data_IF_554626480359
#
_entry.id   IF_554626480359
#
_cell.length_a   1.000
_cell.length_b   1.000
_cell.length_c   1.000
_cell.angle_alpha   90.00
_cell.angle_beta   90.00
_cell.angle_gamma   90.00
#
_symmetry.space_group_name_H-M   'P 1'
#
loop_
_entity.id
_entity.type
_entity.pdbx_description
1 polymer ?
#
# COMPACT_ATOMS: atom_id res chain seq x y z
N UNK A 1 17.67 -10.02 1.67
CA UNK A 1 16.87 -8.98 2.31
C UNK A 1 15.78 -9.86 3.02
N UNK A 2 15.79 -9.99 4.20
CA UNK A 2 14.87 -10.53 5.01
C UNK A 2 13.25 -10.27 4.98
N UNK A 3 12.76 -10.80 4.87
CA UNK A 3 11.06 -10.68 5.10
C UNK A 3 10.66 -10.08 6.47
N UNK A 4 10.21 -8.81 6.96
CA UNK A 4 10.11 -8.63 8.22
C UNK A 4 8.90 -8.82 9.04
N UNK A 5 8.79 -8.97 10.42
CA UNK A 5 7.28 -9.44 10.94
C UNK A 5 6.31 -9.09 10.87
N UNK A 6 6.67 -7.46 10.81
CA UNK A 6 5.48 -6.61 10.57
C UNK A 6 4.67 -6.14 8.98
N UNK A 7 5.70 -6.78 8.13
CA UNK A 7 5.51 -6.90 6.88
C UNK A 7 5.11 -5.48 6.03
N UNK A 8 6.20 -4.98 6.90
CA UNK A 8 6.84 -3.17 6.27
C UNK A 8 7.69 -3.32 5.13
N UNK A 9 8.32 -4.09 4.68
CA UNK A 9 8.86 -4.52 3.03
C UNK A 9 8.31 -5.26 2.57
N UNK A 10 7.52 -6.24 2.83
CA UNK A 10 6.65 -7.41 1.86
C UNK A 10 6.69 -7.18 0.50
N UNK A 11 6.13 -5.65 0.30
CA UNK A 11 6.09 -5.62 -1.52
C UNK A 11 7.66 -5.97 -2.02
N UNK A 12 8.36 -5.12 -1.61
CA UNK A 12 9.88 -4.93 -1.58
C UNK A 12 10.47 -6.28 -1.91
N UNK A 13 10.52 -7.25 -0.80
CA UNK A 13 10.76 -8.40 -0.56
C UNK A 13 10.08 -9.48 -1.62
N UNK A 14 8.77 -9.66 -2.03
CA UNK A 14 8.26 -10.46 -3.28
C UNK A 14 8.68 -9.87 -4.54
N UNK A 15 9.09 -8.55 -4.54
CA UNK A 15 10.02 -8.37 -5.95
C UNK A 15 10.98 -8.79 -6.11
N UNK A 16 12.05 -8.81 -4.88
CA UNK A 16 13.20 -9.48 -4.78
C UNK A 16 13.58 -10.99 -5.09
N UNK A 17 12.53 -11.55 -4.51
CA UNK A 17 12.32 -13.02 -4.34
C UNK A 17 11.80 -13.56 -5.59
N UNK A 18 11.08 -12.95 -6.58
CA UNK A 18 10.77 -13.12 -7.90
C UNK A 18 11.96 -12.93 -8.91
N UNK A 19 12.23 -12.00 -8.59
CA UNK A 19 13.99 -11.47 -9.34
C UNK A 19 14.80 -12.60 -8.92
N UNK A 20 15.37 -13.11 -7.74
CA UNK A 20 15.87 -14.20 -7.75
C UNK A 20 15.59 -15.48 -8.02
N UNK A 21 14.54 -15.68 -7.93
CA UNK A 21 13.97 -17.08 -8.60
C UNK A 21 14.07 -16.81 -10.49
N UNK A 22 13.92 -16.15 -11.12
CA UNK A 22 13.95 -15.56 -12.25
C UNK A 22 14.88 -16.03 -12.93
N UNK A 23 16.11 -15.51 -12.23
CA UNK A 23 17.43 -15.16 -12.67
C UNK A 23 18.00 -16.57 -12.28
N UNK A 24 17.15 -18.03 -11.46
CA UNK A 24 18.03 -19.04 -11.47
C UNK A 24 17.06 -19.85 -11.60
N UNK A 25 15.99 -19.55 -12.27
CA UNK A 25 15.03 -20.99 -13.04
C UNK A 25 13.96 -20.51 -14.42
N UNK A 26 14.73 -19.10 -15.05
CA UNK A 26 14.27 -18.56 -15.74
C UNK A 26 12.70 -18.23 -16.37
N UNK A 27 12.01 -18.52 -14.77
CA UNK A 27 10.11 -18.28 -14.59
C UNK A 27 10.27 -17.14 -14.29
N UNK A 28 9.60 -16.38 -15.33
CA UNK A 28 9.37 -14.99 -15.40
C UNK A 28 7.74 -15.26 -14.71
N UNK A 29 8.01 -14.04 -13.90
CA UNK A 29 6.53 -14.11 -12.18
C UNK A 29 6.41 -15.39 -11.69
N UNK A 30 7.39 -15.67 -11.44
CA UNK A 30 7.06 -17.41 -10.82
C UNK A 30 5.60 -17.38 -9.78
N UNK A 31 5.21 -16.49 -8.99
CA UNK A 31 4.50 -16.26 -7.99
C UNK A 31 3.29 -16.10 -8.77
N UNK A 32 3.58 -15.39 -10.17
CA UNK A 32 2.00 -15.04 -10.65
C UNK A 32 1.41 -16.26 -11.75
N UNK A 33 2.25 -17.40 -12.01
CA UNK A 33 2.57 -18.36 -12.67
C UNK A 33 1.64 -19.66 -11.99
N UNK A 34 0.60 -20.30 -12.83
CA UNK A 34 -0.24 -21.43 -12.64
C UNK A 34 0.79 -22.54 -11.40
N UNK A 35 0.60 -22.96 -10.40
CA UNK A 35 1.35 -23.75 -9.82
C UNK A 35 1.78 -24.63 -10.70
N UNK A 36 2.93 -25.47 -10.35
CA UNK A 36 3.82 -25.78 -11.42
C UNK A 36 3.44 -27.64 -11.21
N UNK A 37 3.46 -28.39 -12.45
CA UNK A 37 3.23 -29.49 -12.46
C UNK A 37 4.14 -30.79 -11.46
N UNK A 38 3.36 -31.05 -10.74
CA UNK A 38 3.39 -32.37 -9.50
C UNK A 38 4.49 -33.76 -9.96
N UNK A 39 4.36 -33.53 -11.57
CA UNK A 39 4.41 -34.71 -12.84
C UNK A 39 6.01 -34.47 -12.74
N UNK A 40 6.47 -33.45 -12.65
CA UNK A 40 7.66 -32.99 -13.32
C UNK A 40 9.14 -32.77 -12.57
N UNK A 41 9.69 -33.95 -12.01
CA UNK A 41 10.82 -33.50 -11.10
C UNK A 41 11.73 -32.06 -11.16
N UNK A 42 11.92 -31.73 -12.84
CA UNK A 42 12.29 -30.18 -13.05
C UNK A 42 11.78 -28.95 -11.84
N UNK A 43 10.46 -29.50 -12.65
CA UNK A 43 9.29 -28.56 -11.52
C UNK A 43 9.70 -28.38 -10.18
N UNK A 44 9.41 -29.80 -9.49
CA UNK A 44 9.56 -29.95 -8.20
C UNK A 44 11.08 -29.76 -7.51
N UNK A 45 11.97 -29.59 -8.52
CA UNK A 45 13.33 -28.81 -8.21
C UNK A 45 13.12 -27.36 -7.96
N UNK A 46 12.16 -27.07 -9.25
CA UNK A 46 12.57 -25.30 -8.85
C UNK A 46 11.57 -24.83 -7.64
N UNK A 47 10.29 -25.48 -7.35
CA UNK A 47 9.75 -25.07 -6.35
C UNK A 47 10.10 -25.57 -4.55
N UNK A 48 11.41 -26.66 -4.90
CA UNK A 48 11.51 -26.56 -3.29
C UNK A 48 13.14 -25.93 -3.11
N UNK A 49 13.76 -25.29 -4.57
CA UNK A 49 14.41 -23.92 -4.18
C UNK A 49 13.90 -22.28 -4.01
N UNK A 50 12.50 -22.55 -4.63
CA UNK A 50 11.87 -21.29 -4.02
C UNK A 50 11.09 -21.73 -2.91
N UNK A 51 10.72 -22.42 -2.25
CA UNK A 51 10.23 -23.08 -0.77
C UNK A 51 11.78 -22.42 -0.32
N UNK A 52 12.85 -22.80 -0.32
CA UNK A 52 13.98 -22.92 0.37
C UNK A 52 14.04 -21.45 0.62
N UNK A 53 13.74 -20.65 -0.69
CA UNK A 53 14.32 -19.10 -0.15
C UNK A 53 13.40 -18.14 0.14
N UNK A 54 11.76 -18.39 -0.08
CA UNK A 54 11.16 -18.26 1.35
C UNK A 54 11.49 -18.49 2.69
N UNK A 55 12.13 -19.62 3.09
CA UNK A 55 12.29 -20.02 4.08
C UNK A 55 13.82 -19.39 5.03
N UNK A 56 14.85 -18.93 3.87
CA UNK A 56 16.00 -18.78 4.59
C UNK A 56 15.63 -17.11 4.32
N UNK A 57 14.96 -16.39 4.01
CA UNK A 57 14.31 -14.94 3.55
C UNK A 57 12.83 -14.66 4.37
N UNK A 58 12.63 -15.33 5.14
CA UNK A 58 11.78 -14.85 5.86
C UNK A 58 12.45 -14.37 7.38
N UNK A 59 11.87 -13.59 8.50
CA UNK A 59 11.66 -13.38 9.42
C UNK A 59 11.42 -14.77 10.60
N UNK A 60 12.69 -15.06 11.13
CA UNK A 60 12.32 -16.42 12.21
C UNK A 60 10.85 -16.96 12.94
N UNK A 61 10.34 -16.18 13.54
CA UNK A 61 8.44 -16.41 13.76
C UNK A 61 7.65 -16.30 12.49
N UNK A 62 7.92 -16.17 11.32
CA UNK A 62 7.24 -16.50 10.18
C UNK A 62 7.73 -17.87 9.82
N UNK A 63 8.33 -18.61 10.20
CA UNK A 63 9.06 -20.15 9.66
C UNK A 63 7.87 -21.38 10.34
N UNK A 64 7.39 -21.16 11.72
CA UNK A 64 6.48 -21.84 11.92
C UNK A 64 5.17 -21.62 11.04
N UNK A 65 4.34 -21.13 10.37
CA UNK A 65 3.70 -20.82 9.78
C UNK A 65 3.65 -21.49 8.89
N UNK A 66 5.26 -21.34 7.91
CA UNK A 66 5.17 -21.97 6.82
C UNK A 66 5.47 -23.28 6.32
N UNK A 67 5.98 -23.68 7.89
CA UNK A 67 6.73 -25.36 8.18
C UNK A 67 5.59 -26.38 7.31
N UNK A 68 4.27 -26.78 7.70
CA UNK A 68 3.26 -26.95 7.13
C UNK A 68 2.80 -26.88 5.65
N UNK A 69 3.70 -25.73 4.57
CA UNK A 69 3.45 -25.62 3.62
C UNK A 69 4.22 -26.52 2.75
N UNK A 70 3.87 -27.76 1.75
CA UNK A 70 4.66 -28.64 1.06
C UNK A 70 5.30 -27.71 -0.23
N UNK A 71 4.53 -26.80 -0.66
CA UNK A 71 5.12 -26.27 -1.63
C UNK A 71 5.22 -24.05 -1.67
N UNK A 72 5.76 -23.88 -2.40
CA UNK A 72 6.15 -22.43 -2.45
C UNK A 72 5.44 -21.87 -2.55
N UNK A 73 4.40 -22.10 -3.29
CA UNK A 73 3.34 -20.99 -3.64
C UNK A 73 2.45 -21.21 -2.57
N UNK A 74 2.06 -22.67 -1.39
CA UNK A 74 0.99 -22.23 -0.74
C UNK A 74 1.31 -22.12 0.70
N UNK A 75 2.99 -21.42 0.74
CA UNK A 75 3.86 -20.74 1.94
C UNK A 75 3.79 -19.07 1.61
N UNK A 76 3.93 -19.11 0.15
CA UNK A 76 3.67 -17.17 -0.23
C UNK A 76 2.50 -16.89 0.29
N UNK A 77 1.25 -17.79 0.02
CA UNK A 77 -0.13 -17.28 -0.06
C UNK A 77 -0.47 -17.32 1.62
N UNK A 78 0.10 -18.24 2.25
CA UNK A 78 -0.26 -18.12 3.55
C UNK A 78 0.35 -16.80 4.48
N UNK A 79 1.67 -16.78 4.16
CA UNK A 79 2.17 -15.68 4.14
C UNK A 79 1.61 -14.22 3.71
N UNK A 80 1.21 -14.30 2.59
CA UNK A 80 0.32 -13.14 2.14
C UNK A 80 -0.90 -13.07 3.20
N UNK A 81 -1.67 -14.44 3.16
CA UNK A 81 -3.05 -13.88 4.17
C UNK A 81 -2.76 -13.72 5.50
N UNK A 82 -2.05 -14.23 6.16
CA UNK A 82 -1.57 -13.71 6.92
C UNK A 82 -1.04 -11.82 7.56
N UNK A 83 -0.25 -11.55 6.57
CA UNK A 83 -0.45 -10.35 6.70
C UNK A 83 -1.39 -9.27 6.01
N UNK A 84 -2.46 -10.28 5.44
CA UNK A 84 -3.83 -9.44 4.93
C UNK A 84 -4.89 -9.48 6.02
N UNK A 85 -4.74 -10.55 7.24
CA UNK A 85 -5.51 -10.74 7.88
C UNK A 85 -5.17 -9.33 8.82
N UNK A 86 -4.08 -9.23 9.44
CA UNK A 86 -3.33 -7.78 9.88
C UNK A 86 -3.95 -6.77 9.05
N UNK A 87 -3.74 -6.83 8.39
CA UNK A 87 -3.16 -5.59 7.27
C UNK A 87 -4.65 -4.79 6.53
N UNK A 88 -5.45 -5.26 6.52
CA UNK A 88 -7.29 -4.12 6.45
C UNK A 88 -7.37 -3.68 7.43
N UNK A 89 -7.56 -4.06 8.66
CA UNK A 89 -7.45 -3.30 9.91
C UNK A 89 -6.23 -2.13 10.15
N UNK A 90 -5.04 -2.88 9.67
CA UNK A 90 -4.04 -1.71 9.84
C UNK A 90 -4.14 -0.22 8.64
N UNK A 91 -4.82 -0.55 7.41
CA UNK A 91 -4.28 0.17 6.49
C UNK A 91 -5.88 0.74 6.99
N UNK A 92 -7.03 0.48 6.96
CA UNK A 92 -8.41 0.62 7.38
C UNK A 92 -7.59 1.87 9.01
N UNK A 93 -7.25 1.40 9.49
CA UNK A 93 -6.43 2.45 11.19
C UNK A 93 -5.64 3.69 10.65
N UNK A 94 -4.54 3.10 9.99
CA UNK A 94 -3.75 4.13 8.92
C UNK A 94 -4.25 5.39 8.12
N UNK A 95 -5.42 4.65 6.84
CA UNK A 95 -6.40 5.58 6.58
C UNK A 95 -7.41 6.56 7.46
N UNK A 96 -7.78 5.97 8.50
CA UNK A 96 -8.63 7.03 9.16
C UNK A 96 -7.40 7.73 9.86
N UNK A 97 -6.13 7.28 10.99
CA UNK A 97 -5.36 8.51 10.93
C UNK A 97 -5.16 9.26 10.02
N UNK A 98 -4.94 9.02 8.49
CA UNK A 98 -4.70 10.27 7.34
C UNK A 98 -5.41 11.00 7.42
N UNK A 99 -7.14 10.30 7.11
CA UNK A 99 -8.13 11.34 7.04
C UNK A 99 -8.50 12.14 8.27
N UNK A 100 -7.86 11.61 9.44
CA UNK A 100 -7.84 12.77 10.45
C UNK A 100 -6.26 13.84 10.72
N UNK A 101 -6.22 13.83 10.44
CA UNK A 101 -5.01 15.42 9.70
C UNK A 101 -5.82 16.44 9.11
N UNK A 102 -5.38 17.80 10.41
CA UNK A 102 -6.26 18.88 9.41
C UNK A 102 -5.15 19.57 9.74
N UNK A 103 -4.84 20.37 8.64
CA UNK A 103 -4.13 21.83 8.04
C UNK A 103 -4.43 23.12 9.61
N UNK A 104 -3.57 23.18 10.36
CA UNK A 104 -3.64 24.44 11.00
C UNK A 104 -2.73 25.15 11.00
N UNK A 105 -2.67 26.32 10.89
CA UNK A 105 -1.64 27.07 10.57
C UNK A 105 -1.44 27.82 11.89
N UNK A 106 -1.83 27.92 12.56
CA UNK A 106 -1.41 28.06 14.24
C UNK A 106 -0.62 27.42 15.23
N UNK A 107 -0.95 26.61 14.69
CA UNK A 107 -0.06 24.86 15.01
C UNK A 107 1.04 24.64 14.48
N UNK A 108 1.22 24.30 13.34
CA UNK A 108 2.16 23.17 12.48
C UNK A 108 2.32 24.18 10.86
N UNK A 109 3.64 24.15 10.57
CA UNK A 109 4.14 24.72 9.30
C UNK A 109 3.55 23.86 8.58
N UNK A 110 3.20 24.50 7.02
CA UNK A 110 2.77 23.22 6.14
C UNK A 110 3.74 22.51 5.83
N UNK A 111 5.08 22.68 6.18
CA UNK A 111 6.48 21.50 5.54
C UNK A 111 6.19 20.50 6.59
N UNK A 112 6.04 20.83 8.06
CA UNK A 112 6.11 19.28 8.93
C UNK A 112 4.21 19.01 9.12
N UNK A 113 3.60 19.25 8.26
CA UNK A 113 2.23 18.91 8.08
C UNK A 113 2.25 17.93 7.18
N UNK A 114 2.42 18.52 5.73
CA UNK A 114 3.23 17.85 4.66
C UNK A 114 4.02 16.09 5.00
N UNK A 115 5.18 16.64 5.88
CA UNK A 115 5.91 15.20 6.55
C UNK A 115 5.05 14.22 6.94
N UNK A 116 4.08 14.10 8.42
CA UNK A 116 3.42 13.91 8.96
C UNK A 116 2.15 12.93 7.40
N UNK A 117 1.82 13.97 7.27
CA UNK A 117 0.89 13.34 5.79
C UNK A 117 1.36 12.47 4.60
N UNK A 118 2.92 12.60 4.89
CA UNK A 118 3.73 11.46 3.75
C UNK A 118 3.82 10.29 4.73
N UNK A 119 4.16 10.47 5.36
CA UNK A 119 4.60 9.29 6.28
C UNK A 119 3.65 8.27 6.62
N UNK A 120 2.23 8.98 6.50
CA UNK A 120 1.04 7.98 6.52
C UNK A 120 0.91 7.70 4.93
N UNK A 121 0.67 8.48 4.22
CA UNK A 121 0.84 7.69 2.83
C UNK A 121 2.03 6.56 2.25
N UNK A 122 2.94 6.90 2.82
CA UNK A 122 4.00 5.79 2.34
C UNK A 122 4.04 4.35 3.19
N UNK A 123 3.14 4.61 4.44
CA UNK A 123 2.74 3.39 4.99
C UNK A 123 1.55 2.39 4.44
N UNK A 124 0.56 3.61 4.03
CA UNK A 124 -0.70 2.91 3.19
C UNK A 124 0.28 1.93 1.72
N UNK A 125 0.66 3.15 0.68
CA UNK A 125 1.39 2.50 -0.10
C UNK A 125 2.45 1.12 0.29
N UNK A 126 3.26 0.99 1.00
CA UNK A 126 3.58 -0.45 1.69
C UNK A 126 3.30 -1.63 1.57
N UNK A 127 2.02 -0.89 2.13
CA UNK A 127 0.56 -2.46 2.58
C UNK A 127 0.16 -2.95 1.80
N UNK A 128 0.22 -2.06 0.10
CA UNK A 128 -0.09 -2.39 -0.78
C UNK A 128 -1.60 -1.62 -0.65
N UNK A 129 -1.92 -0.62 -0.32
CA UNK A 129 -3.19 0.28 -0.47
C UNK A 129 -3.45 0.81 -1.81
N UNK A 130 -4.37 0.93 -2.84
CA UNK A 130 -4.47 1.37 -3.68
C UNK A 130 -5.02 2.51 -4.18
N UNK A 131 -4.88 3.74 -4.75
CA UNK A 131 -5.05 4.91 -4.93
C UNK A 131 -6.37 5.20 -5.52
N UNK A 132 -7.27 5.40 -5.47
CA UNK A 132 -8.38 6.05 -6.83
C UNK A 132 -8.31 7.63 -6.68
N UNK A 133 -8.23 7.78 -8.09
CA UNK A 133 -8.63 9.35 -8.66
C UNK A 133 -9.39 9.87 -7.80
N UNK A 134 -9.87 9.93 -7.43
CA UNK A 134 -11.04 10.43 -5.72
C UNK A 134 -10.53 10.38 -5.04
N UNK A 135 -10.10 10.06 -4.43
CA UNK A 135 -8.94 9.68 -2.96
C UNK A 135 -8.15 10.68 -2.91
N UNK A 136 -7.11 10.73 -3.99
CA UNK A 136 -6.21 12.26 -4.35
C UNK A 136 -6.80 12.98 -4.64
N UNK A 137 -8.25 13.74 -4.70
CA UNK A 137 -8.50 15.01 -4.91
C UNK A 137 -8.88 15.09 -3.63
N UNK A 138 -9.70 13.85 -2.93
CA UNK A 138 -9.96 14.34 -1.56
C UNK A 138 -9.13 14.84 -0.01
N UNK A 139 -7.58 14.34 -0.89
CA UNK A 139 -6.79 14.15 0.23
C UNK A 139 -5.92 15.40 0.03
N UNK A 140 -6.21 15.86 -1.19
CA UNK A 140 -5.78 17.30 -1.12
C UNK A 140 -6.41 18.81 -1.11
N UNK A 141 -7.23 17.83 -1.12
CA UNK A 141 -8.72 18.85 -0.25
C UNK A 141 -8.45 19.07 1.06
N UNK A 142 -8.68 18.10 1.78
CA UNK A 142 -8.51 17.45 3.44
C UNK A 142 -7.24 18.15 3.81
N UNK A 143 -6.16 17.85 2.93
CA UNK A 143 -4.66 18.63 3.43
C UNK A 143 -4.52 19.93 2.98
N UNK A 144 -4.71 20.51 2.17
CA UNK A 144 -4.70 21.73 1.30
C UNK A 144 -5.43 23.02 2.27
N UNK A 145 -6.42 22.90 2.41
CA UNK A 145 -7.53 23.73 2.78
C UNK A 145 -7.18 23.93 4.61
N UNK A 146 -7.09 25.13 4.88
CA UNK A 146 -6.69 25.19 6.12
C UNK A 146 -8.34 25.37 7.18
N UNK A 147 -8.29 24.75 8.62
CA UNK A 147 -9.49 24.72 9.31
C UNK A 147 -9.77 26.15 9.07
N UNK A 148 -9.13 27.55 9.66
CA UNK A 148 -9.76 28.41 9.11
C UNK A 148 -8.89 29.52 8.53
N UNK A 149 -9.64 30.76 8.43
CA UNK A 149 -9.05 31.68 7.34
C UNK A 149 -9.76 31.78 6.61
N UNK A 150 -9.50 33.02 5.24
CA UNK A 150 -10.38 33.30 3.97
C UNK A 150 -10.05 32.25 3.21
N UNK A 151 -9.66 31.06 3.38
CA UNK A 151 -9.20 29.93 2.15
C UNK A 151 -9.78 28.63 3.26
N UNK A 152 -10.25 28.58 4.16
CA UNK A 152 -11.00 28.13 4.70
C UNK A 152 -11.70 26.56 4.39
N UNK A 153 -11.66 25.26 4.28
CA UNK A 153 -12.42 24.44 4.16
C UNK A 153 -13.67 24.51 3.83
N UNK A 154 -14.54 25.20 5.01
CA UNK A 154 -15.99 26.19 4.66
C UNK A 154 -16.07 26.96 3.55
N UNK A 155 -14.93 28.02 3.35
CA UNK A 155 -15.10 28.47 1.95
C UNK A 155 -15.27 28.31 0.70
N UNK A 156 -13.99 27.39 0.47
CA UNK A 156 -13.76 26.43 -0.10
C UNK A 156 -14.85 24.96 -0.62
N UNK A 157 -15.24 24.69 0.37
CA UNK A 157 -16.61 23.42 0.12
C UNK A 157 -18.04 24.84 -0.22
N UNK A 158 -17.99 25.87 0.17
CA UNK A 158 -19.49 26.57 -0.66
C UNK A 158 -19.04 27.14 -1.88
N UNK A 159 -17.66 27.32 -2.33
CA UNK A 159 -17.53 27.55 -3.74
C UNK A 159 -17.77 25.89 -4.68
N UNK A 160 -16.89 25.09 -3.97
CA UNK A 160 -17.06 23.57 -4.90
C UNK A 160 -18.67 22.96 -4.60
N UNK A 161 -19.22 23.61 -3.99
CA UNK A 161 -20.34 23.11 -3.71
C UNK A 161 -21.42 23.63 -5.18
N UNK A 162 -21.09 25.39 -5.46
CA UNK A 162 -22.15 25.94 -7.19
C UNK A 162 -21.17 25.66 -7.81
N UNK A 163 -20.14 24.80 -7.89
CA UNK A 163 -19.44 24.37 -9.13
C UNK A 163 -20.45 23.27 -9.20
N UNK A 164 -20.15 22.11 -8.33
CA UNK A 164 -21.32 20.89 -8.43
C UNK A 164 -22.24 21.15 -8.84
N UNK A 165 -23.06 21.86 -8.29
CA UNK A 165 -24.55 22.29 -8.66
C UNK A 165 -24.43 22.56 -10.20
N UNK A 166 -23.68 23.76 -10.39
CA UNK A 166 -24.17 23.81 -12.19
C UNK A 166 -23.53 22.65 -12.88
N UNK A 167 -22.64 21.90 -12.60
CA UNK A 167 -22.41 20.56 -13.14
C UNK A 167 -21.74 19.33 -12.96
N UNK A 168 -22.59 18.25 -12.25
CA UNK A 168 -22.80 17.29 -11.60
C UNK A 168 -21.62 16.25 -12.18
N UNK A 169 -20.56 15.87 -11.64
CA UNK A 169 -19.81 14.64 -11.66
C UNK A 169 -18.38 15.61 -12.58
N UNK A 170 -18.27 17.23 -12.37
CA UNK A 170 -16.60 17.58 -13.13
C UNK A 170 -16.05 18.08 -12.29
N UNK A 171 -16.13 17.86 -11.17
CA UNK A 171 -15.02 18.66 -9.92
C UNK A 171 -13.92 17.90 -10.30
N UNK A 172 -12.41 18.14 -10.80
CA UNK A 172 -11.23 18.03 -11.02
C UNK A 172 -10.33 18.54 -9.78
N UNK A 173 -8.98 17.72 -9.99
CA UNK A 173 -8.08 17.94 -9.16
C UNK A 173 -7.76 19.92 -9.00
N UNK A 174 -7.99 20.10 -10.43
CA UNK A 174 -7.43 21.78 -10.97
C UNK A 174 -8.03 22.59 -10.33
N UNK A 175 -9.84 21.93 -10.03
CA UNK A 175 -10.75 22.92 -9.42
C UNK A 175 -10.67 23.49 -8.05
N UNK A 176 -10.38 22.20 -7.20
CA UNK A 176 -9.73 22.39 -6.19
C UNK A 176 -8.50 22.86 -5.81
N UNK A 177 -7.46 23.11 -6.64
CA UNK A 177 -6.75 23.64 -6.33
C UNK A 177 -6.89 25.46 -6.49
N UNK A 178 -7.71 25.49 -7.42
CA UNK A 178 -8.06 27.01 -8.02
C UNK A 178 -9.04 27.39 -7.07
N UNK A 179 -9.18 26.75 -6.09
CA UNK A 179 -10.43 27.79 -4.74
C UNK A 179 -9.56 27.74 -3.72
N UNK A 180 -8.03 26.97 -3.66
CA UNK A 180 -7.15 27.23 -2.23
C UNK A 180 -6.30 27.95 -2.38
N UNK A 181 -6.29 29.06 -3.64
CA UNK A 181 -5.29 30.27 -3.81
C UNK A 181 -6.05 31.82 -4.09
#
# INVERSE_FOLDING_TARGET
QQLEFDSSNLASWRTKTVRVIFVMTNILKYWDTKQLSKDSQIELAIDKYASQMIYTTIHPNLCDMIDECDYAHNAMEMLESHFHQGGWTAQVATFCQLCSHTFDLTMTTLLEHIQVVHKDIKKLESDGFKWTKDMIIGMFYQHGAPIAGPFSMEAVNAALDVKYQANPGAIKLADVCAEMQ
#
